data_IF_200236277488
#
_entry.id   IF_200236277488
#
_cell.length_a   1.000
_cell.length_b   1.000
_cell.length_c   1.000
_cell.angle_alpha   90.00
_cell.angle_beta   90.00
_cell.angle_gamma   90.00
#
_symmetry.space_group_name_H-M   'P 1'
#
loop_
_entity.id
_entity.type
_entity.pdbx_description
1 polymer ?
#
# COMPACT_ATOMS: atom_id res chain seq x y z
N UNK A 1 8.41 -36.38 1.41
CA UNK A 1 9.02 -35.42 0.52
C UNK A 1 8.68 -34.51 1.69
N UNK A 2 7.37 -34.18 1.73
CA UNK A 2 6.61 -32.70 2.43
C UNK A 2 6.98 -33.11 4.27
N UNK A 3 7.08 -33.85 4.78
CA UNK A 3 7.71 -33.83 6.12
C UNK A 3 9.15 -33.66 6.63
N UNK A 4 10.05 -34.21 5.51
CA UNK A 4 11.14 -33.78 5.54
C UNK A 4 11.60 -32.71 4.98
N UNK A 5 11.22 -32.13 3.99
CA UNK A 5 11.68 -30.67 3.92
C UNK A 5 10.75 -29.45 4.87
N UNK A 6 9.97 -30.02 5.86
CA UNK A 6 9.58 -29.37 6.75
C UNK A 6 10.34 -29.40 8.36
N UNK A 7 11.22 -30.14 8.11
CA UNK A 7 11.94 -30.59 9.48
C UNK A 7 13.36 -29.89 9.07
N UNK A 8 13.79 -29.85 8.18
CA UNK A 8 15.14 -29.17 7.25
C UNK A 8 14.89 -27.13 7.49
N UNK A 9 13.37 -27.22 7.41
CA UNK A 9 13.23 -25.47 7.94
C UNK A 9 13.21 -25.26 9.33
N UNK A 10 12.69 -25.72 10.09
CA UNK A 10 12.88 -26.18 11.24
C UNK A 10 14.23 -25.68 12.03
N UNK A 11 15.47 -25.76 11.42
CA UNK A 11 16.93 -25.73 11.76
C UNK A 11 17.01 -24.61 11.14
N UNK A 12 17.12 -23.74 10.25
CA UNK A 12 17.38 -22.88 9.76
C UNK A 12 17.47 -21.26 10.77
N UNK A 13 18.46 -20.48 11.00
CA UNK A 13 18.79 -19.63 11.45
C UNK A 13 17.91 -18.43 11.10
N UNK A 14 17.21 -17.40 11.55
CA UNK A 14 16.41 -16.10 11.21
C UNK A 14 16.51 -16.10 9.78
N UNK A 15 18.18 -15.79 10.11
CA UNK A 15 18.44 -14.45 8.68
C UNK A 15 18.19 -15.63 7.31
N UNK A 16 18.40 -16.75 7.46
CA UNK A 16 18.75 -18.15 6.58
C UNK A 16 17.04 -18.08 6.24
N UNK A 17 16.05 -18.04 6.89
CA UNK A 17 14.43 -17.63 6.40
C UNK A 17 14.39 -16.54 6.16
N UNK A 18 15.02 -15.52 6.45
CA UNK A 18 14.65 -13.81 5.88
C UNK A 18 15.14 -14.20 4.24
N UNK A 19 16.28 -14.97 4.06
CA UNK A 19 16.63 -14.48 2.82
C UNK A 19 16.19 -15.96 2.15
N UNK A 20 15.46 -17.06 2.29
CA UNK A 20 14.61 -17.48 1.49
C UNK A 20 13.44 -17.08 1.31
N UNK A 21 12.74 -16.52 1.66
CA UNK A 21 11.65 -15.16 1.52
C UNK A 21 11.93 -14.22 0.50
N UNK A 22 13.42 -13.82 0.69
CA UNK A 22 13.63 -12.67 -0.28
C UNK A 22 13.97 -12.97 -1.51
N UNK A 23 14.68 -14.31 -1.79
CA UNK A 23 14.57 -15.17 -2.91
C UNK A 23 13.57 -15.21 -3.53
N UNK A 24 12.44 -15.76 -2.86
CA UNK A 24 10.86 -16.30 -3.43
C UNK A 24 10.29 -14.42 -3.89
N UNK A 25 10.59 -13.54 -3.18
CA UNK A 25 9.71 -12.38 -3.59
C UNK A 25 10.54 -12.27 -4.91
N UNK A 26 11.93 -12.19 -5.23
CA UNK A 26 12.77 -12.24 -6.46
C UNK A 26 11.99 -13.06 -7.52
N UNK A 27 11.60 -13.28 -6.84
CA UNK A 27 10.81 -15.05 -8.23
C UNK A 27 9.41 -14.56 -8.25
N UNK A 28 9.08 -13.35 -8.25
CA UNK A 28 7.64 -13.18 -8.42
C UNK A 28 6.31 -13.55 -7.30
N UNK A 29 6.94 -14.02 -6.26
CA UNK A 29 5.64 -13.92 -5.07
C UNK A 29 5.52 -12.50 -3.98
N UNK A 30 4.28 -12.48 -3.94
CA UNK A 30 4.40 -11.29 -2.74
C UNK A 30 4.72 -11.09 -1.50
N UNK A 31 5.04 -10.26 -0.93
CA UNK A 31 5.22 -9.86 -0.01
C UNK A 31 4.17 -10.67 1.27
N UNK A 32 2.97 -10.13 1.00
CA UNK A 32 1.84 -10.33 1.77
C UNK A 32 1.33 -12.06 1.52
N UNK A 33 1.99 -12.21 0.57
CA UNK A 33 1.80 -13.95 0.53
C UNK A 33 2.82 -14.55 1.62
N UNK A 34 4.17 -14.01 2.01
CA UNK A 34 5.20 -14.88 2.14
C UNK A 34 4.92 -13.85 4.08
N UNK A 35 5.06 -13.24 4.31
CA UNK A 35 5.19 -12.42 5.43
C UNK A 35 4.71 -13.63 6.59
N UNK A 36 3.10 -13.62 6.69
CA UNK A 36 2.81 -14.70 7.76
C UNK A 36 3.53 -16.53 8.05
N UNK A 37 3.44 -16.82 6.79
CA UNK A 37 4.57 -17.93 6.63
C UNK A 37 5.95 -17.69 7.22
N UNK A 38 6.77 -16.39 7.06
CA UNK A 38 7.68 -16.68 7.82
C UNK A 38 7.77 -16.08 9.30
N UNK A 39 6.80 -15.32 9.66
CA UNK A 39 6.88 -15.14 11.23
C UNK A 39 6.57 -16.30 11.70
N UNK A 40 5.47 -17.34 11.98
CA UNK A 40 5.19 -18.35 11.76
C UNK A 40 6.24 -19.56 12.01
N UNK A 41 7.11 -19.30 11.42
CA UNK A 41 8.60 -20.20 11.56
C UNK A 41 9.73 -19.34 12.34
N UNK A 42 9.72 -18.72 13.27
CA UNK A 42 10.67 -17.75 13.80
C UNK A 42 9.95 -17.64 15.00
N UNK A 43 10.87 -17.59 16.30
CA UNK A 43 10.62 -17.42 17.66
C UNK A 43 9.95 -16.23 17.87
N UNK A 44 9.41 -16.17 18.77
CA UNK A 44 8.47 -14.46 19.17
C UNK A 44 8.97 -13.91 19.49
N UNK A 45 10.10 -13.98 20.01
CA UNK A 45 11.21 -12.94 20.13
C UNK A 45 12.34 -12.59 18.95
N UNK A 46 12.14 -13.28 18.29
CA UNK A 46 12.59 -13.25 16.46
C UNK A 46 11.93 -12.28 15.42
N UNK A 47 10.82 -12.41 16.06
CA UNK A 47 9.81 -11.85 14.68
C UNK A 47 9.89 -10.14 14.63
N UNK A 48 10.05 -9.17 15.80
CA UNK A 48 10.92 -8.03 15.44
C UNK A 48 12.19 -7.80 14.79
N UNK A 49 12.92 -8.62 14.73
CA UNK A 49 13.78 -8.72 14.37
C UNK A 49 14.39 -9.70 12.57
N UNK A 50 13.08 -10.43 12.37
CA UNK A 50 13.04 -11.26 11.03
C UNK A 50 12.43 -10.08 10.11
N UNK A 51 11.36 -9.28 10.78
CA UNK A 51 10.20 -8.14 10.31
C UNK A 51 11.06 -7.17 9.65
N UNK A 52 11.85 -6.66 11.11
CA UNK A 52 12.78 -5.19 10.53
C UNK A 52 13.95 -5.57 9.06
N UNK A 53 14.72 -6.91 9.45
CA UNK A 53 15.46 -7.01 8.55
C UNK A 53 15.25 -7.62 6.93
N UNK A 54 13.97 -8.04 6.94
CA UNK A 54 12.85 -8.32 5.95
C UNK A 54 12.62 -7.21 5.13
N UNK A 55 11.87 -6.49 5.94
CA UNK A 55 11.40 -4.64 5.07
C UNK A 55 11.82 -3.69 5.01
N UNK A 56 13.21 -3.70 6.27
CA UNK A 56 13.98 -2.82 6.04
C UNK A 56 15.47 -3.20 4.87
N UNK A 57 15.44 -4.17 4.21
CA UNK A 57 16.22 -4.69 3.21
C UNK A 57 15.52 -4.34 2.13
N UNK A 58 14.28 -4.91 1.69
CA UNK A 58 13.25 -4.39 0.55
C UNK A 58 13.39 -3.28 0.19
N UNK A 59 13.46 -2.06 1.31
CA UNK A 59 13.34 -0.70 1.41
C UNK A 59 14.17 -0.20 0.91
N UNK A 60 15.27 -0.82 1.24
CA UNK A 60 16.75 -0.41 0.76
C UNK A 60 17.28 -1.08 -0.49
N UNK A 61 16.65 -1.82 -0.89
CA UNK A 61 17.29 -3.10 -2.14
C UNK A 61 18.01 -2.26 -2.64
N UNK A 62 17.73 -1.48 -3.65
CA UNK A 62 18.25 -0.86 -4.71
C UNK A 62 19.33 -0.16 -4.57
N UNK A 63 19.21 0.22 -3.73
CA UNK A 63 20.23 1.08 -2.97
C UNK A 63 21.61 0.10 -2.40
N UNK A 64 21.10 -1.07 -1.63
CA UNK A 64 22.09 -1.70 -1.23
C UNK A 64 22.67 -2.71 -2.44
N UNK A 65 22.10 -3.03 -3.25
CA UNK A 65 22.10 -3.49 -4.48
C UNK A 65 22.81 -3.06 -5.17
N UNK A 66 23.38 -1.68 -5.26
CA UNK A 66 24.73 -0.48 -6.37
C UNK A 66 25.56 -0.70 -5.47
N UNK A 67 25.56 -0.84 -4.01
CA UNK A 67 27.23 -0.79 -3.06
C UNK A 67 27.22 -2.19 -3.84
N UNK A 68 26.44 -3.49 -3.26
CA UNK A 68 27.10 -4.73 -3.90
C UNK A 68 27.83 -4.49 -5.13
N UNK A 69 27.14 -4.27 -6.22
CA UNK A 69 27.55 -4.15 -7.87
C UNK A 69 28.85 -3.61 -7.65
N UNK A 70 29.13 -2.39 -6.92
CA UNK A 70 30.62 -1.57 -7.13
C UNK A 70 31.15 -1.97 -6.38
N UNK A 71 31.24 -3.44 -5.82
CA UNK A 71 32.49 -4.18 -4.76
C UNK A 71 32.54 -5.49 -5.35
N UNK A 72 31.41 -6.14 -6.77
CA UNK A 72 31.64 -7.47 -7.12
C UNK A 72 32.49 -7.52 -8.69
N UNK A 73 33.62 -7.94 -9.00
CA UNK A 73 34.02 -8.07 -10.13
C UNK A 73 33.20 -9.03 -11.62
N UNK A 74 32.55 -10.05 -10.27
CA UNK A 74 31.37 -10.51 -11.73
C UNK A 74 30.18 -11.22 -11.15
N UNK A 75 29.06 -10.75 -12.11
CA UNK A 75 27.91 -11.17 -11.34
C UNK A 75 27.38 -12.25 -10.82
N UNK A 76 26.84 -11.53 -9.90
CA UNK A 76 25.89 -12.59 -9.00
C UNK A 76 24.77 -12.86 -9.53
N UNK A 77 24.58 -14.15 -10.22
CA UNK A 77 23.27 -14.53 -10.50
C UNK A 77 22.39 -15.24 -9.69
N UNK A 78 22.64 -15.92 -8.69
CA UNK A 78 22.08 -16.83 -7.81
C UNK A 78 21.06 -15.81 -6.56
N UNK A 79 19.86 -15.63 -7.14
CA UNK A 79 18.75 -14.73 -6.15
C UNK A 79 19.05 -14.73 -4.47
N UNK A 80 19.34 -15.72 -4.18
CA UNK A 80 19.43 -16.02 -2.51
C UNK A 80 20.98 -15.64 -2.03
N UNK A 81 22.01 -15.65 -2.97
CA UNK A 81 23.19 -15.02 -2.62
C UNK A 81 23.03 -13.85 -2.82
N UNK A 82 22.23 -12.78 -3.63
CA UNK A 82 22.04 -11.69 -3.82
C UNK A 82 21.17 -11.15 -2.49
N UNK A 83 20.20 -11.90 -2.17
CA UNK A 83 19.25 -11.66 -0.90
C UNK A 83 20.08 -11.95 0.34
N UNK A 84 21.00 -12.62 0.50
CA UNK A 84 21.87 -12.35 1.99
C UNK A 84 22.94 -11.38 1.84
N UNK A 85 23.40 -11.22 0.49
CA UNK A 85 24.90 -9.40 0.71
C UNK A 85 23.71 -8.78 1.36
N UNK A 86 22.39 -8.09 -0.03
CA UNK A 86 21.42 -7.46 0.82
C UNK A 86 21.43 -7.46 2.47
N UNK A 87 21.01 -7.86 2.80
CA UNK A 87 21.13 -8.40 4.44
C UNK A 87 22.21 -8.32 5.13
N UNK A 88 23.13 -8.79 4.97
CA UNK A 88 24.32 -8.17 5.15
C UNK A 88 24.51 -6.16 5.53
N UNK A 89 24.71 -6.69 4.36
CA UNK A 89 25.07 -5.14 4.40
C UNK A 89 23.55 -3.83 4.88
N UNK A 90 22.62 -4.43 4.76
CA UNK A 90 21.42 -3.51 5.76
C UNK A 90 22.36 -3.48 7.22
N UNK A 91 22.47 -5.03 7.55
CA UNK A 91 22.70 -5.26 9.04
C UNK A 91 23.90 -4.50 9.56
N UNK A 92 25.01 -3.95 8.75
CA UNK A 92 26.05 -3.35 9.00
C UNK A 92 25.84 -1.37 8.50
N UNK A 93 24.98 -0.95 7.58
CA UNK A 93 24.47 0.22 7.54
C UNK A 93 23.67 0.68 8.08
N UNK A 94 22.90 -0.07 9.13
CA UNK A 94 21.59 0.54 9.14
C UNK A 94 20.60 -0.29 10.35
N UNK A 95 21.22 -1.31 10.45
CA UNK A 95 20.80 -1.56 12.40
C UNK A 95 22.20 -2.12 13.43
N UNK A 96 21.42 -1.50 14.60
CA UNK A 96 22.88 -1.97 15.76
C UNK A 96 23.27 -3.91 15.95
N UNK A 97 23.43 -4.27 14.91
CA UNK A 97 23.75 -5.48 14.94
C UNK A 97 25.31 -5.53 15.33
N UNK A 98 25.80 -6.38 16.19
CA UNK A 98 27.33 -6.39 15.83
C UNK A 98 28.20 -6.83 14.85
N UNK A 99 29.11 -6.33 14.43
CA UNK A 99 29.72 -6.55 13.12
C UNK A 99 29.86 -8.08 12.65
N UNK A 100 30.50 -8.45 13.74
CA UNK A 100 30.91 -9.91 13.67
C UNK A 100 29.77 -11.19 13.39
N UNK A 101 28.49 -10.41 14.30
CA UNK A 101 27.33 -11.01 14.05
C UNK A 101 26.63 -11.07 12.66
N UNK A 102 26.57 -9.61 12.25
CA UNK A 102 25.94 -9.16 10.95
C UNK A 102 26.70 -10.45 9.81
N UNK A 103 27.97 -10.53 9.92
CA UNK A 103 28.55 -11.15 8.74
C UNK A 103 28.88 -12.83 9.07
N UNK A 104 28.98 -12.83 10.37
CA UNK A 104 29.41 -14.06 10.40
C UNK A 104 28.04 -15.06 10.37
N UNK A 105 26.76 -14.75 11.01
CA UNK A 105 25.13 -15.04 10.75
C UNK A 105 24.68 -14.91 9.55
N UNK A 106 25.21 -13.98 8.59
CA UNK A 106 24.46 -14.09 7.09
C UNK A 106 25.35 -15.19 6.39
N UNK A 107 26.41 -15.08 6.92
CA UNK A 107 27.76 -16.35 6.04
C UNK A 107 27.13 -17.81 6.41
N UNK A 108 26.30 -18.05 7.75
CA UNK A 108 26.02 -19.22 8.00
C UNK A 108 24.89 -19.64 7.24
N UNK A 109 24.06 -18.63 7.51
CA UNK A 109 22.79 -18.44 6.25
C UNK A 109 22.67 -19.18 4.95
N UNK A 110 23.97 -18.69 4.43
CA UNK A 110 23.95 -18.90 3.03
C UNK A 110 24.22 -20.62 3.18
N UNK A 111 25.13 -21.13 4.01
CA UNK A 111 25.50 -22.63 4.17
C UNK A 111 24.21 -23.01 4.58
N UNK A 112 23.58 -22.89 5.36
CA UNK A 112 22.38 -23.55 5.57
C UNK A 112 21.03 -23.62 4.54
N UNK A 113 21.29 -22.79 3.51
CA UNK A 113 20.30 -22.56 1.99
C UNK A 113 20.92 -23.57 0.93
N UNK A 114 21.92 -24.59 1.13
CA UNK A 114 23.12 -25.26 0.32
C UNK A 114 23.45 -23.94 -0.60
N UNK A 115 23.92 -22.72 0.01
CA UNK A 115 24.61 -21.65 -1.33
C UNK A 115 26.21 -21.41 -0.65
N UNK A 116 27.02 -22.36 0.22
CA UNK A 116 28.05 -22.04 0.66
C UNK A 116 29.13 -21.85 -0.65
N UNK A 117 28.92 -21.99 -1.56
CA UNK A 117 29.96 -21.18 -2.53
C UNK A 117 29.77 -19.89 -2.75
N UNK A 118 28.76 -19.29 -2.78
CA UNK A 118 28.68 -17.36 -2.16
C UNK A 118 29.18 -17.28 -0.87
N UNK A 119 29.52 -18.14 0.36
CA UNK A 119 29.55 -17.34 1.16
C UNK A 119 31.09 -16.76 1.45
N UNK A 120 32.25 -17.07 0.68
CA UNK A 120 33.51 -16.43 1.09
C UNK A 120 33.48 -15.37 0.20
N UNK A 121 32.95 -14.61 -1.32
CA UNK A 121 32.12 -13.87 -1.43
C UNK A 121 31.80 -12.27 -0.79
N UNK A 122 30.46 -13.15 0.00
CA UNK A 122 30.01 -12.29 0.83
C UNK A 122 30.34 -11.93 2.33
N UNK A 123 31.48 -12.38 2.60
CA UNK A 123 32.08 -12.43 3.79
C UNK A 123 33.28 -11.22 3.43
N UNK A 124 33.65 -11.31 2.25
CA UNK A 124 35.06 -10.62 1.61
C UNK A 124 34.09 -8.96 1.23
N UNK A 125 32.95 -9.13 0.29
CA UNK A 125 32.06 -7.64 0.88
C UNK A 125 31.89 -7.53 2.26
N UNK A 126 31.51 -7.83 2.64
CA UNK A 126 30.81 -7.66 3.86
C UNK A 126 31.61 -6.86 4.90
N UNK A 127 33.00 -7.14 5.20
CA UNK A 127 34.15 -7.21 5.53
C UNK A 127 34.80 -5.91 4.88
N UNK A 128 34.83 -5.75 3.64
CA UNK A 128 35.13 -3.96 2.86
C UNK A 128 34.58 -3.04 3.47
N UNK A 129 33.38 -3.69 3.52
CA UNK A 129 32.18 -2.14 4.21
C UNK A 129 32.26 -2.34 5.49
N UNK A 130 32.68 -3.00 6.64
CA UNK A 130 32.43 -3.07 7.89
C UNK A 130 34.37 -2.29 7.93
N UNK A 131 35.43 -2.02 7.24
CA UNK A 131 36.22 -1.18 7.90
C UNK A 131 36.04 0.41 7.64
N UNK A 132 34.92 0.60 6.74
CA UNK A 132 34.91 2.01 6.41
C UNK A 132 32.97 2.00 6.04
N UNK A 133 32.25 2.11 7.02
CA UNK A 133 30.52 2.16 7.28
C UNK A 133 30.47 3.13 6.53
N UNK A 134 31.02 3.84 7.22
CA UNK A 134 30.02 5.62 6.86
C UNK A 134 30.67 6.20 5.17
N UNK A 135 31.92 5.59 4.72
CA UNK A 135 31.77 6.29 3.34
C UNK A 135 30.67 5.45 2.49
N UNK A 136 29.85 3.88 2.66
CA UNK A 136 29.20 3.48 2.43
C UNK A 136 27.53 4.23 2.56
N UNK A 137 27.34 4.57 3.74
CA UNK A 137 25.88 5.26 3.83
C UNK A 137 25.65 6.54 3.48
N UNK A 138 27.46 7.01 2.88
CA UNK A 138 27.11 8.59 2.21
C UNK A 138 26.47 8.03 1.13
N UNK A 139 27.16 7.19 0.15
CA UNK A 139 26.77 6.44 -1.03
C UNK A 139 25.77 6.31 -0.94
N UNK A 140 24.59 5.89 -0.56
CA UNK A 140 23.38 5.20 -0.32
C UNK A 140 22.51 6.60 -0.01
N UNK A 141 22.86 7.59 0.70
CA UNK A 141 22.27 8.68 1.10
C UNK A 141 21.72 9.25 -0.71
N UNK A 142 23.02 9.24 -1.71
CA UNK A 142 23.45 9.99 -2.81
C UNK A 142 22.48 9.52 -4.08
N UNK A 143 21.63 8.25 -3.41
CA UNK A 143 21.21 7.01 -4.53
C UNK A 143 19.80 7.27 -3.70
N UNK A 144 18.90 6.80 -5.19
CA UNK A 144 17.60 6.20 -5.20
C UNK A 144 17.62 4.87 -4.60
N UNK A 145 16.22 4.75 -3.65
CA UNK A 145 16.34 2.73 -3.49
C UNK A 145 15.04 2.32 -4.08
N UNK A 146 15.31 3.04 -5.55
CA UNK A 146 14.10 2.30 -6.55
C UNK A 146 14.78 2.14 -7.69
N UNK A 147 14.75 0.84 -8.68
CA UNK A 147 14.72 0.33 -10.04
C UNK A 147 15.25 1.44 -10.62
N UNK A 148 15.84 1.80 -11.72
CA UNK A 148 16.04 2.69 -12.95
C UNK A 148 15.07 3.57 -13.17
N UNK A 149 14.32 2.32 -13.89
CA UNK A 149 12.90 2.68 -14.53
C UNK A 149 12.23 3.44 -13.86
N UNK A 150 11.96 2.95 -12.61
CA UNK A 150 10.88 3.75 -12.35
C UNK A 150 11.25 5.00 -11.45
N UNK A 151 12.67 5.16 -10.58
CA UNK A 151 13.36 6.85 -10.30
C UNK A 151 13.34 7.31 -11.77
N UNK A 152 13.51 6.86 -12.91
CA UNK A 152 13.36 7.46 -14.25
C UNK A 152 11.93 8.39 -14.27
N UNK A 153 10.75 7.79 -14.40
CA UNK A 153 9.59 8.06 -14.69
C UNK A 153 9.41 9.03 -13.36
N UNK A 154 9.14 8.33 -12.08
CA UNK A 154 8.82 9.78 -11.28
C UNK A 154 9.50 10.54 -10.80
N UNK A 155 11.20 10.89 -11.72
CA UNK A 155 11.79 12.10 -11.93
C UNK A 155 10.75 13.15 -12.92
N UNK A 156 10.65 12.64 -13.76
CA UNK A 156 10.00 13.00 -15.17
C UNK A 156 8.73 13.69 -14.85
N UNK A 157 8.12 12.84 -13.76
CA UNK A 157 6.38 13.26 -13.42
C UNK A 157 6.49 13.95 -12.30
N UNK A 158 7.37 13.81 -11.45
CA UNK A 158 7.63 14.87 -9.97
C UNK A 158 8.69 15.36 -9.62
N UNK A 159 9.29 16.58 -10.90
CA UNK A 159 10.59 16.68 -10.90
C UNK A 159 10.87 17.48 -9.46
N UNK A 160 9.90 18.87 -9.25
CA UNK A 160 10.70 19.60 -8.14
C UNK A 160 10.22 18.48 -6.71
N UNK A 161 9.56 17.50 -6.61
CA UNK A 161 9.35 16.73 -5.67
C UNK A 161 9.79 15.51 -5.41
N UNK A 162 11.01 15.29 -6.77
CA UNK A 162 11.24 13.97 -6.78
C UNK A 162 12.93 14.03 -5.76
N UNK A 163 13.35 14.63 -4.71
CA UNK A 163 14.06 14.96 -3.75
C UNK A 163 13.27 13.87 -2.59
N UNK A 164 12.43 15.03 -2.05
CA UNK A 164 11.65 14.22 -1.30
C UNK A 164 10.90 13.07 -1.03
N UNK A 165 10.26 12.94 -2.00
CA UNK A 165 9.54 11.49 -2.68
C UNK A 165 10.73 10.19 -2.23
N UNK A 166 11.90 10.26 -3.06
CA UNK A 166 13.25 9.69 -3.03
C UNK A 166 13.32 8.97 -1.37
N UNK A 167 13.33 10.34 -0.59
CA UNK A 167 13.74 10.10 0.61
C UNK A 167 12.51 9.73 1.43
N UNK A 168 11.63 9.78 1.65
CA UNK A 168 10.36 9.17 1.99
C UNK A 168 10.03 7.92 1.58
N UNK A 169 9.90 7.47 0.74
CA UNK A 169 9.84 6.06 0.02
C UNK A 169 11.20 5.01 0.24
N UNK A 170 11.83 5.70 1.21
CA UNK A 170 12.75 4.54 2.02
C UNK A 170 12.47 4.56 3.42
N UNK A 171 11.17 5.61 4.26
CA UNK A 171 11.71 5.54 5.28
C UNK A 171 9.66 4.32 5.65
N UNK A 172 9.80 3.84 6.66
CA UNK A 172 8.28 3.19 7.01
C UNK A 172 7.18 4.17 6.70
N UNK A 173 5.98 3.21 6.44
CA UNK A 173 4.64 4.53 6.27
C UNK A 173 4.28 4.47 7.67
N UNK A 174 3.67 5.64 8.24
CA UNK A 174 2.85 5.72 9.54
C UNK A 174 1.54 5.00 9.29
N UNK A 175 1.24 4.30 10.04
CA UNK A 175 -0.18 3.35 10.59
C UNK A 175 -1.04 4.87 11.15
N UNK A 176 -2.04 5.20 10.42
CA UNK A 176 -2.95 5.45 10.40
C UNK A 176 -4.27 4.99 10.72
N UNK A 177 -4.92 5.36 11.92
CA UNK A 177 -6.46 4.28 12.58
C UNK A 177 -7.66 5.60 11.98
N UNK A 178 -8.52 4.71 11.04
CA UNK A 178 -9.88 5.29 10.66
C UNK A 178 -10.82 4.96 11.80
N UNK A 179 -11.48 5.48 12.67
CA UNK A 179 -12.74 4.89 13.86
C UNK A 179 -14.26 5.04 12.96
N UNK A 180 -14.38 3.65 13.33
CA UNK A 180 -15.82 4.00 12.89
C UNK A 180 -16.98 4.38 13.50
N UNK A 181 -17.86 5.55 13.39
CA UNK A 181 -18.35 6.62 13.47
C UNK A 181 -19.73 6.22 13.83
N UNK A 182 -19.92 4.92 13.55
CA UNK A 182 -21.08 3.89 13.97
C UNK A 182 -20.95 3.96 16.09
N UNK A 183 -19.89 3.72 16.29
CA UNK A 183 -19.84 3.36 17.80
C UNK A 183 -19.10 4.43 18.61
N UNK A 184 -18.42 5.83 17.77
CA UNK A 184 -17.94 6.60 18.70
C UNK A 184 -17.10 7.49 17.57
N UNK A 185 -16.78 9.02 18.62
CA UNK A 185 -16.28 9.99 17.84
C UNK A 185 -14.47 9.72 17.69
N UNK A 186 -13.90 10.53 17.11
CA UNK A 186 -12.64 10.03 16.98
C UNK A 186 -11.90 10.66 18.02
N UNK A 187 -12.32 11.83 18.61
CA UNK A 187 -11.71 11.94 20.07
C UNK A 187 -12.35 11.42 21.19
N UNK A 188 -13.65 10.40 21.13
CA UNK A 188 -13.58 9.26 22.54
C UNK A 188 -12.66 8.00 22.01
N UNK A 189 -12.44 7.35 20.62
CA UNK A 189 -11.14 6.86 20.36
C UNK A 189 -9.46 7.14 21.20
N UNK A 190 -9.54 8.44 20.89
CA UNK A 190 -8.46 9.11 21.09
C UNK A 190 -8.28 9.07 22.76
N UNK A 191 -9.24 9.59 23.74
CA UNK A 191 -9.84 9.20 25.32
C UNK A 191 -8.96 8.12 25.48
N UNK A 192 -9.85 6.74 24.75
CA UNK A 192 -9.56 5.22 24.73
C UNK A 192 -8.17 4.94 24.96
N UNK A 193 -7.42 5.44 23.74
CA UNK A 193 -6.01 5.41 23.77
C UNK A 193 -5.29 5.88 24.86
N UNK A 194 -5.41 7.18 25.18
CA UNK A 194 -4.78 7.85 26.11
C UNK A 194 -4.56 7.16 27.56
N UNK A 195 -6.03 6.71 27.59
CA UNK A 195 -6.65 5.75 29.46
C UNK A 195 -5.31 4.32 28.81
N UNK A 196 -5.07 3.82 27.54
CA UNK A 196 -4.42 2.52 27.53
C UNK A 196 -2.49 2.99 27.57
N UNK A 197 -2.38 4.17 27.42
CA UNK A 197 -1.03 4.70 27.38
C UNK A 197 -0.78 4.34 26.05
N UNK A 198 -1.47 4.35 24.93
CA UNK A 198 -0.91 4.61 23.38
C UNK A 198 -0.53 5.43 22.56
N UNK A 199 0.55 6.04 22.62
CA UNK A 199 0.79 7.01 21.81
C UNK A 199 0.07 7.12 20.45
N UNK A 200 -0.42 8.40 20.46
CA UNK A 200 -0.84 8.85 19.23
C UNK A 200 -1.05 10.85 18.55
N UNK A 201 -1.46 10.82 17.13
CA UNK A 201 -1.57 12.00 17.18
C UNK A 201 -2.96 12.42 16.46
N UNK A 202 -3.51 13.52 16.49
CA UNK A 202 -5.37 13.46 15.28
C UNK A 202 -4.00 14.40 14.12
N UNK A 203 -4.66 13.96 13.62
CA UNK A 203 -4.42 14.64 11.80
C UNK A 203 -5.48 14.83 11.58
N UNK A 204 -5.38 16.03 10.36
CA UNK A 204 -6.46 16.50 9.07
C UNK A 204 -6.09 15.52 7.88
N UNK A 205 -7.37 14.98 7.69
CA UNK A 205 -7.32 14.60 6.38
C UNK A 205 -7.65 15.47 4.92
N UNK A 206 -7.73 16.77 5.37
CA UNK A 206 -7.70 17.73 4.59
C UNK A 206 -9.28 17.85 4.00
N UNK A 207 -10.00 17.40 4.77
CA UNK A 207 -11.68 17.86 4.95
C UNK A 207 -11.80 18.91 6.24
N UNK A 208 -12.34 19.60 6.42
CA UNK A 208 -13.02 20.83 7.54
C UNK A 208 -13.54 20.07 8.47
N UNK A 209 -12.57 19.93 9.67
CA UNK A 209 -12.91 19.36 11.10
C UNK A 209 -12.88 17.49 10.61
N UNK A 210 -13.02 17.24 10.01
CA UNK A 210 -12.45 16.00 9.62
C UNK A 210 -10.76 15.39 9.79
N UNK A 211 -10.86 14.58 11.12
CA UNK A 211 -9.29 14.33 11.73
C UNK A 211 -9.18 12.56 11.39
N UNK A 212 -7.87 11.85 11.10
CA UNK A 212 -8.01 10.40 11.50
C UNK A 212 -6.67 10.58 12.68
N UNK A 213 -6.67 9.10 13.28
CA UNK A 213 -5.79 8.94 14.20
C UNK A 213 -4.20 8.55 13.60
N UNK A 214 -2.75 9.37 13.85
CA UNK A 214 -1.73 8.58 13.62
C UNK A 214 -1.35 7.90 14.68
N UNK A 215 -0.97 6.87 14.91
CA UNK A 215 -0.19 6.11 15.61
C UNK A 215 1.50 6.52 15.55
N UNK A 216 1.59 7.09 17.00
CA UNK A 216 3.34 7.14 17.31
C UNK A 216 3.81 5.96 17.89
N UNK A 217 3.23 5.18 18.38
CA UNK A 217 3.89 3.82 19.03
C UNK A 217 3.93 2.93 18.13
N UNK A 218 4.51 1.39 18.02
CA UNK A 218 4.44 0.43 17.61
C UNK A 218 3.88 -0.35 18.08
N UNK A 219 2.54 -1.12 18.16
CA UNK A 219 1.90 -1.87 18.73
C UNK A 219 0.92 -2.43 17.64
N UNK A 220 1.08 -3.62 17.68
CA UNK A 220 0.27 -5.00 16.75
C UNK A 220 -1.16 -4.93 17.01
N UNK A 221 -1.36 -4.86 15.51
CA UNK A 221 -3.38 -4.06 15.52
C UNK A 221 -3.99 -4.92 15.94
N UNK A 222 -3.83 -6.38 16.65
CA UNK A 222 -4.96 -6.97 17.21
C UNK A 222 -5.08 -6.56 19.09
N UNK A 223 -3.69 -6.07 18.82
CA UNK A 223 -4.07 -5.02 20.59
C UNK A 223 -4.46 -3.71 20.83
N UNK A 224 -4.83 -3.41 19.87
CA UNK A 224 -5.71 -1.97 20.08
C UNK A 224 -7.22 -2.41 20.54
N UNK A 225 -7.81 -1.67 21.19
CA UNK A 225 -8.05 -1.57 21.84
C UNK A 225 -9.81 -1.22 20.94
N UNK A 226 -10.56 -2.62 21.33
CA UNK A 226 -12.09 -2.40 20.67
C UNK A 226 -11.82 -2.84 18.70
N UNK A 227 -10.40 -3.07 18.98
CA UNK A 227 -10.58 -3.56 17.08
C UNK A 227 -11.21 -4.72 16.73
N UNK A 228 -11.23 -5.69 17.62
CA UNK A 228 -12.02 -6.72 17.45
C UNK A 228 -13.11 -6.75 16.87
N UNK A 229 -14.35 -5.27 18.09
CA UNK A 229 -15.48 -5.40 18.30
C UNK A 229 -15.96 -4.55 17.04
N UNK A 230 -14.71 -3.82 15.88
CA UNK A 230 -15.17 -3.10 14.88
C UNK A 230 -15.04 -1.70 14.51
N UNK A 231 -14.49 -1.10 16.10
CA UNK A 231 -14.35 0.32 16.25
C UNK A 231 -13.76 1.27 15.42
N UNK A 232 -12.30 0.47 15.45
CA UNK A 232 -11.46 1.20 14.49
C UNK A 232 -11.22 -0.05 13.52
N UNK A 233 -10.38 0.53 12.12
CA UNK A 233 -9.58 0.01 10.99
C UNK A 233 -8.17 0.73 10.67
N UNK A 234 -7.68 -0.10 10.24
CA UNK A 234 -6.20 0.09 9.69
C UNK A 234 -6.52 0.56 8.53
N UNK A 235 -6.32 2.16 8.31
CA UNK A 235 -6.55 2.52 6.55
C UNK A 235 -5.56 3.42 6.51
N UNK A 236 -4.87 3.43 5.62
CA UNK A 236 -4.15 4.99 5.12
C UNK A 236 -4.66 6.60 5.11
N UNK A 237 -3.95 7.67 5.68
CA UNK A 237 -5.28 8.85 5.80
C UNK A 237 -5.90 8.98 4.21
N UNK A 238 -4.90 8.53 3.25
CA UNK A 238 -4.95 9.60 1.88
C UNK A 238 -6.31 8.16 1.44
N UNK A 239 -6.08 6.67 1.93
CA UNK A 239 -7.42 6.00 0.98
C UNK A 239 -8.57 6.29 1.97
N UNK A 240 -8.64 7.25 2.85
CA UNK A 240 -10.23 7.82 3.87
C UNK A 240 -10.16 8.82 3.10
N UNK A 241 -9.98 9.31 2.11
CA UNK A 241 -10.46 10.88 1.04
C UNK A 241 -12.00 10.21 0.39
N UNK A 242 -11.66 8.99 -0.33
CA UNK A 242 -12.64 8.64 -0.87
C UNK A 242 -14.38 8.48 -0.67
N UNK A 243 -14.50 8.13 0.85
CA UNK A 243 -15.81 8.82 1.38
C UNK A 243 -16.10 9.61 1.73
N UNK A 244 -15.11 10.70 1.89
CA UNK A 244 -15.49 12.30 2.25
C UNK A 244 -15.62 13.09 1.16
N UNK A 245 -14.81 12.90 -0.53
CA UNK A 245 -15.33 13.08 -1.17
C UNK A 245 -16.29 13.13 -1.95
N UNK A 246 -16.98 12.12 -1.76
CA UNK A 246 -18.43 11.42 -2.14
C UNK A 246 -19.71 11.82 -1.60
N UNK A 247 -19.03 12.07 -0.01
CA UNK A 247 -20.08 13.02 0.84
C UNK A 247 -19.81 14.57 1.01
N UNK A 248 -19.11 15.32 0.33
CA UNK A 248 -18.89 16.10 0.14
C UNK A 248 -20.31 16.38 -1.26
N UNK A 249 -20.64 15.75 -2.19
CA UNK A 249 -21.54 16.10 -2.93
C UNK A 249 -22.56 15.98 -2.98
N UNK A 250 -23.19 15.79 -1.45
CA UNK A 250 -24.05 16.01 -0.75
C UNK A 250 -26.10 15.91 -1.14
N UNK A 251 -25.65 14.76 -1.79
CA UNK A 251 -27.26 14.19 -2.97
C UNK A 251 -28.72 14.05 -1.83
N UNK A 252 -29.26 15.22 -2.64
CA UNK A 252 -30.49 14.85 -1.71
C UNK A 252 -31.29 13.58 -2.13
N UNK A 253 -31.34 12.59 -2.92
CA UNK A 253 -31.70 11.24 -2.79
C UNK A 253 -31.23 9.70 -2.67
N UNK A 254 -31.80 9.03 -2.25
CA UNK A 254 -31.95 7.36 -1.76
C UNK A 254 -30.53 7.23 -3.54
N UNK A 255 -29.50 6.65 -3.08
CA UNK A 255 -28.41 6.30 -3.89
C UNK A 255 -28.68 5.04 -4.41
N UNK A 256 -28.05 4.41 -5.82
CA UNK A 256 -27.49 3.11 -5.84
C UNK A 256 -26.40 3.01 -6.50
N UNK A 257 -25.11 2.23 -5.76
CA UNK A 257 -23.42 2.62 -5.93
C UNK A 257 -23.07 1.29 -6.49
N UNK A 258 -22.22 1.73 -6.96
CA UNK A 258 -21.15 0.42 -7.89
C UNK A 258 -19.55 0.73 -6.88
N UNK A 259 -19.09 -0.44 -6.21
CA UNK A 259 -17.65 -0.33 -5.93
C UNK A 259 -17.07 -0.92 -6.79
N UNK A 260 -16.86 -0.89 -8.08
CA UNK A 260 -15.99 -1.56 -8.87
C UNK A 260 -14.37 -1.95 -8.16
N UNK A 261 -14.10 -3.20 -8.30
CA UNK A 261 -12.88 -3.52 -7.74
C UNK A 261 -12.36 -2.73 -6.17
N UNK A 262 -13.27 -3.34 -5.44
CA UNK A 262 -13.78 -3.15 -3.70
C UNK A 262 -13.36 -4.14 -2.86
N UNK A 263 -12.14 -5.07 -3.29
CA UNK A 263 -11.27 -5.93 -2.73
C UNK A 263 -9.91 -5.29 -1.79
N UNK A 264 -9.81 -5.39 -1.12
CA UNK A 264 -9.99 -5.60 0.51
C UNK A 264 -11.34 -5.12 1.28
N UNK A 265 -12.67 -4.03 0.63
CA UNK A 265 -13.52 -3.56 1.16
C UNK A 265 -13.30 -2.51 2.10
N UNK A 266 -12.12 -1.89 1.73
CA UNK A 266 -11.81 -0.40 2.69
C UNK A 266 -12.51 0.57 2.65
N UNK A 267 -12.91 0.82 1.49
CA UNK A 267 -13.63 2.00 0.75
C UNK A 267 -14.70 2.14 1.18
N UNK A 268 -15.42 0.41 0.95
CA UNK A 268 -17.12 0.18 0.83
C UNK A 268 -17.07 0.39 2.22
N UNK A 269 -16.72 -0.34 3.00
CA UNK A 269 -16.38 -0.07 4.74
C UNK A 269 -17.05 1.25 5.25
N UNK A 270 -16.03 2.05 4.58
CA UNK A 270 -16.11 3.57 4.86
C UNK A 270 -17.31 4.25 4.37
N UNK A 271 -17.72 3.94 3.14
CA UNK A 271 -18.74 4.51 2.38
C UNK A 271 -19.85 3.68 3.78
N UNK A 272 -19.80 2.71 4.07
CA UNK A 272 -20.96 2.48 4.89
C UNK A 272 -20.96 2.77 6.32
N UNK A 273 -19.54 3.17 6.76
CA UNK A 273 -19.79 3.67 7.95
C UNK A 273 -20.15 5.02 8.01
N UNK A 274 -20.39 5.93 6.58
CA UNK A 274 -20.66 7.17 7.09
C UNK A 274 -22.11 7.84 6.78
N UNK A 275 -22.50 6.48 6.10
CA UNK A 275 -23.67 6.59 5.91
C UNK A 275 -24.70 5.95 7.25
N UNK A 276 -23.99 4.93 7.65
CA UNK A 276 -24.77 4.79 9.10
C UNK A 276 -24.56 5.39 10.52
N UNK A 277 -23.72 6.32 10.25
CA UNK A 277 -23.30 7.51 11.36
C UNK A 277 -24.74 8.32 11.38
N UNK A 278 -24.58 8.20 13.30
CA UNK A 278 -25.66 9.09 13.74
C UNK A 278 -25.40 10.35 13.91
N UNK A 279 -23.92 10.81 14.33
CA UNK A 279 -23.49 12.00 14.90
C UNK A 279 -23.03 12.76 14.16
N UNK A 280 -23.47 13.06 12.69
CA UNK A 280 -22.82 14.32 11.67
C UNK A 280 -24.13 15.07 11.40
N UNK A 281 -23.98 16.25 11.29
CA UNK A 281 -25.39 17.32 10.58
C UNK A 281 -24.93 17.70 9.39
N UNK A 282 -23.67 16.81 9.03
CA UNK A 282 -23.75 16.14 7.19
C UNK A 282 -24.65 15.61 6.44
N UNK A 283 -25.64 15.92 5.60
CA UNK A 283 -26.52 15.44 5.03
C UNK A 283 -25.53 13.95 4.34
N UNK A 284 -25.84 13.44 4.98
CA UNK A 284 -25.75 12.02 4.99
C UNK A 284 -25.84 11.47 3.52
N UNK A 285 -25.69 10.81 2.86
CA UNK A 285 -25.70 10.00 1.22
C UNK A 285 -26.20 8.77 1.70
N UNK A 286 -27.34 8.23 1.48
CA UNK A 286 -28.51 7.79 1.98
C UNK A 286 -28.38 6.28 0.66
N UNK A 287 -27.48 5.66 1.07
CA UNK A 287 -27.20 4.28 0.02
C UNK A 287 -28.30 3.77 0.02
N UNK A 288 -29.37 3.15 -0.91
CA UNK A 288 -30.01 2.50 -0.33
C UNK A 288 -29.48 0.83 -1.10
N UNK A 289 -28.55 0.97 -2.08
CA UNK A 289 -28.02 -0.48 -2.42
C UNK A 289 -26.99 0.00 -3.26
N UNK A 290 -26.01 -1.01 -3.04
CA UNK A 290 -24.57 -1.00 -3.46
C UNK A 290 -24.07 -2.38 -4.03
N UNK A 291 -23.48 -2.68 -4.94
CA UNK A 291 -23.02 -3.36 -5.63
C UNK A 291 -21.32 -3.48 -5.19
N UNK A 292 -20.85 -4.71 -4.69
CA UNK A 292 -19.42 -4.67 -4.13
C UNK A 292 -18.90 -5.94 -5.15
N UNK A 293 -17.69 -5.45 -6.19
CA UNK A 293 -17.61 -6.39 -7.32
C UNK A 293 -16.18 -6.33 -7.19
N UNK A 294 -15.72 -7.80 -7.36
CA UNK A 294 -13.96 -7.93 -7.70
C UNK A 294 -14.21 -9.23 -8.50
N UNK A 295 -13.26 -9.15 -9.08
CA UNK A 295 -12.75 -10.72 -9.76
C UNK A 295 -12.23 -11.65 -9.12
N UNK A 296 -11.98 -11.50 -7.84
CA UNK A 296 -11.52 -13.13 -7.02
C UNK A 296 -12.15 -13.48 -5.53
N UNK A 297 -12.89 -14.54 -5.72
CA UNK A 297 -13.80 -15.10 -4.43
C UNK A 297 -13.05 -14.71 -3.18
N UNK A 298 -12.02 -15.41 -3.06
CA UNK A 298 -11.53 -14.96 -1.87
C UNK A 298 -11.22 -13.67 -1.26
N UNK A 299 -10.69 -12.77 -2.30
CA UNK A 299 -10.64 -11.60 -2.16
C UNK A 299 -12.12 -10.97 -0.98
N UNK A 300 -13.18 -11.31 -2.18
CA UNK A 300 -14.21 -10.88 -1.68
C UNK A 300 -15.15 -11.62 -0.52
N UNK A 301 -14.57 -12.64 0.12
CA UNK A 301 -14.40 -13.16 1.02
C UNK A 301 -13.90 -12.49 2.52
N UNK A 302 -13.08 -11.56 2.42
CA UNK A 302 -12.44 -11.11 2.88
C UNK A 302 -13.16 -9.43 3.03
N UNK A 303 -14.07 -9.48 2.39
CA UNK A 303 -14.82 -8.24 2.45
C UNK A 303 -15.98 -8.10 3.44
N UNK A 304 -16.74 -9.36 3.27
CA UNK A 304 -17.45 -9.82 4.07
C UNK A 304 -17.65 -10.17 5.50
N UNK A 305 -15.77 -11.29 5.67
CA UNK A 305 -15.53 -10.53 6.82
C UNK A 305 -15.06 -9.58 7.64
N UNK A 306 -14.84 -8.97 7.07
CA UNK A 306 -14.50 -7.00 7.58
C UNK A 306 -15.74 -5.98 7.75
N UNK A 307 -16.86 -6.65 6.70
CA UNK A 307 -18.06 -5.83 7.09
C UNK A 307 -18.79 -6.43 8.54
N UNK A 308 -18.35 -8.10 8.70
CA UNK A 308 -18.85 -8.77 9.75
C UNK A 308 -18.17 -8.23 11.16
N UNK A 309 -17.23 -7.86 10.93
CA UNK A 309 -16.57 -7.25 12.09
C UNK A 309 -16.69 -6.17 12.41
N UNK A 310 -16.77 -4.77 11.33
CA UNK A 310 -16.88 -3.89 11.46
C UNK A 310 -18.99 -3.09 11.86
N UNK A 311 -19.20 -5.04 12.18
CA UNK A 311 -20.40 -4.83 12.07
C UNK A 311 -21.70 -3.56 11.39
N UNK A 312 -21.26 -3.55 9.91
CA UNK A 312 -21.66 -2.68 9.11
C UNK A 312 -23.25 -3.53 8.51
N UNK A 313 -24.20 -2.68 8.54
CA UNK A 313 -25.31 -3.36 7.48
C UNK A 313 -25.32 -4.12 6.12
N UNK A 314 -25.10 -5.39 6.19
CA UNK A 314 -24.93 -6.49 4.73
C UNK A 314 -26.49 -6.10 3.64
N UNK A 315 -27.41 -5.77 4.48
CA UNK A 315 -28.99 -6.11 3.64
C UNK A 315 -28.41 -4.77 2.34
N UNK A 316 -27.50 -4.18 2.23
CA UNK A 316 -27.66 -2.77 1.62
C UNK A 316 -26.44 -3.43 0.43
N UNK A 317 -25.93 -4.52 1.04
CA UNK A 317 -24.62 -4.72 0.44
C UNK A 317 -24.72 -6.26 -0.57
N UNK A 318 -24.38 -6.05 -2.57
CA UNK A 318 -24.46 -6.92 -2.69
C UNK A 318 -23.29 -7.44 -3.32
N UNK A 319 -22.30 -8.42 -2.96
CA UNK A 319 -21.42 -8.93 -2.93
C UNK A 319 -21.10 -9.63 -4.61
N UNK A 320 -20.46 -8.92 -5.70
CA UNK A 320 -20.87 -10.37 -6.75
C UNK A 320 -19.26 -10.75 -7.21
N UNK A 321 -18.86 -11.80 -7.69
CA UNK A 321 -17.58 -12.02 -8.26
C UNK A 321 -17.75 -11.94 -9.98
N UNK A 322 -17.39 -10.79 -10.70
CA UNK A 322 -17.59 -10.98 -11.86
C UNK A 322 -15.79 -10.11 -12.32
N UNK A 323 -16.03 -9.93 -13.64
CA UNK A 323 -14.73 -8.85 -14.38
C UNK A 323 -15.48 -7.51 -14.19
N UNK A 324 -15.05 -6.90 -13.58
CA UNK A 324 -15.52 -5.64 -13.88
C UNK A 324 -15.08 -4.53 -15.37
N UNK A 325 -14.58 -5.33 -16.16
CA UNK A 325 -14.33 -4.94 -17.96
C UNK A 325 -15.89 -5.32 -18.67
N UNK A 326 -16.32 -6.29 -18.29
CA UNK A 326 -18.07 -6.81 -18.92
C UNK A 326 -19.04 -6.87 -17.99
N UNK A 327 -18.86 -6.77 -17.13
CA UNK A 327 -19.79 -6.38 -15.71
C UNK A 327 -21.39 -5.99 -16.45
N UNK A 328 -22.66 -5.94 -16.00
CA UNK A 328 -23.50 -5.81 -16.87
C UNK A 328 -24.60 -5.45 -15.44
N UNK A 329 -25.53 -4.88 -14.88
CA UNK A 329 -26.05 -4.30 -13.91
C UNK A 329 -27.72 -4.14 -14.84
N UNK A 330 -28.60 -4.85 -14.23
CA UNK A 330 -29.50 -4.59 -14.57
C UNK A 330 -30.52 -2.90 -14.89
N UNK A 331 -29.44 -2.15 -14.34
CA UNK A 331 -29.66 -1.03 -13.43
C UNK A 331 -28.79 0.04 -13.73
N UNK A 332 -29.02 1.18 -14.22
CA UNK A 332 -27.65 1.93 -14.19
C UNK A 332 -27.33 2.68 -12.89
N UNK A 333 -26.09 2.90 -12.02
CA UNK A 333 -25.92 3.45 -10.77
C UNK A 333 -25.39 4.99 -10.80
N UNK A 334 -26.06 5.36 -9.32
CA UNK A 334 -26.22 6.93 -9.28
C UNK A 334 -24.34 7.63 -9.10
N UNK A 335 -23.69 6.60 -8.32
CA UNK A 335 -22.38 6.93 -8.17
C UNK A 335 -21.98 5.03 -8.51
N UNK A 336 -20.34 5.55 -9.31
CA UNK A 336 -19.82 4.46 -8.88
C UNK A 336 -18.24 4.93 -8.45
N UNK A 337 -17.59 4.03 -7.77
CA UNK A 337 -16.60 4.14 -7.17
C UNK A 337 -15.56 2.82 -7.85
N UNK A 338 -14.63 3.82 -8.62
CA UNK A 338 -13.39 3.02 -9.24
C UNK A 338 -12.07 3.04 -8.41
N UNK A 339 -11.64 2.03 -8.12
CA UNK A 339 -10.44 1.78 -6.88
C UNK A 339 -9.94 1.21 -7.62
N UNK A 340 -9.19 1.86 -9.36
CA UNK A 340 -8.64 0.78 -10.53
C UNK A 340 -7.28 -0.25 -9.86
N UNK A 341 -7.60 -0.93 -10.60
CA UNK A 341 -6.09 -1.92 -10.45
C UNK A 341 -5.23 -1.02 -10.81
N UNK A 342 -4.23 -0.68 -10.15
CA UNK A 342 -2.59 -0.40 -10.34
C UNK A 342 -1.84 -0.84 -10.00
N UNK A 343 -0.30 -0.22 -10.71
CA UNK A 343 1.06 -0.62 -10.19
C UNK A 343 0.91 -0.67 -8.50
N UNK A 344 0.83 0.33 -8.06
CA UNK A 344 0.41 0.15 -6.58
C UNK A 344 1.76 1.31 -6.09
N UNK A 345 2.39 1.83 -6.73
CA UNK A 345 3.47 2.61 -6.95
C UNK A 345 3.51 3.45 -5.68
N UNK A 346 2.25 3.88 -5.40
CA UNK A 346 2.25 5.31 -4.04
C UNK A 346 2.31 4.45 -2.89
N UNK A 347 1.95 2.85 -2.48
CA UNK A 347 2.01 2.04 -1.35
C UNK A 347 3.02 1.37 -1.56
N UNK A 348 4.58 1.80 -1.94
CA UNK A 348 6.01 1.08 -1.95
C UNK A 348 6.45 1.06 -0.29
N UNK A 349 5.98 2.16 0.40
CA UNK A 349 6.38 2.24 1.95
C UNK A 349 6.02 1.09 3.18
N UNK A 350 4.71 0.88 2.13
CA UNK A 350 3.66 -0.30 3.22
C UNK A 350 4.22 -1.81 2.10
N UNK A 351 4.38 -1.64 1.32
CA UNK A 351 4.64 -2.84 0.02
C UNK A 351 5.85 -2.84 -0.62
N UNK A 352 6.77 -2.40 0.19
CA UNK A 352 8.37 -2.67 -0.67
C UNK A 352 8.68 -3.65 -1.39
N UNK A 353 8.31 -5.09 -1.85
CA UNK A 353 8.29 -5.53 -2.54
C UNK A 353 7.77 -5.03 -4.18
N UNK A 354 7.04 -4.64 -4.07
CA UNK A 354 6.02 -3.84 -5.12
C UNK A 354 7.61 -2.99 -6.12
N UNK A 355 8.51 -2.32 -5.71
CA UNK A 355 10.07 -1.68 -6.14
C UNK A 355 11.07 -3.05 -6.90
N UNK A 356 10.53 -4.40 -6.59
CA UNK A 356 11.20 -5.50 -6.90
C UNK A 356 10.12 -6.10 -7.99
N UNK A 357 8.73 -6.08 -8.19
CA UNK A 357 8.38 -6.61 -8.66
C UNK A 357 7.66 -6.32 -10.36
N UNK A 358 7.66 -5.03 -9.58
CA UNK A 358 6.92 -4.00 -11.12
C UNK A 358 8.18 -4.17 -11.99
N UNK A 359 7.74 -3.89 -13.19
CA UNK A 359 8.60 -3.32 -14.15
C UNK A 359 7.96 -2.09 -15.38
N UNK A 360 8.32 -1.85 -15.85
CA UNK A 360 8.54 -0.76 -16.71
C UNK A 360 7.28 -1.08 -17.60
N UNK A 361 6.81 -2.26 -18.34
CA UNK A 361 5.86 -2.85 -19.18
C UNK A 361 5.07 -2.76 -18.57
N UNK A 362 4.58 -3.44 -17.36
CA UNK A 362 3.37 -3.41 -16.19
C UNK A 362 2.47 -2.03 -16.24
N UNK A 363 3.26 -0.89 -16.49
CA UNK A 363 2.65 0.10 -16.64
C UNK A 363 1.60 0.40 -17.64
N UNK A 364 2.05 -0.02 -18.57
CA UNK A 364 1.35 0.16 -19.95
C UNK A 364 -0.30 -0.76 -19.91
N UNK A 365 0.42 -1.70 -19.50
CA UNK A 365 -0.89 -3.22 -19.70
C UNK A 365 -1.92 -2.66 -18.08
N UNK A 366 -1.17 -2.22 -17.32
CA UNK A 366 -2.43 -2.07 -16.46
C UNK A 366 -2.96 -0.62 -16.73
N UNK A 367 -2.43 0.40 -17.38
CA UNK A 367 -3.09 1.50 -17.99
C UNK A 367 -4.47 1.28 -19.00
N UNK A 368 -3.69 -0.25 -19.99
CA UNK A 368 -5.32 -0.22 -20.42
C UNK A 368 -6.10 -1.42 -20.07
N UNK A 369 -5.80 -1.64 -18.86
CA UNK A 369 -6.45 -2.64 -17.91
C UNK A 369 -7.90 -2.02 -17.61
N UNK A 370 -6.89 -0.44 -16.90
CA UNK A 370 -7.77 0.71 -16.40
C UNK A 370 -8.63 1.25 -17.41
N UNK A 371 -8.16 1.32 -18.86
CA UNK A 371 -9.16 2.20 -19.45
C UNK A 371 -10.14 1.21 -19.54
N UNK A 372 -10.64 -0.07 -20.19
CA UNK A 372 -11.32 -1.12 -20.37
C UNK A 372 -12.32 -1.00 -19.36
N UNK A 373 -11.96 -0.95 -18.00
CA UNK A 373 -12.60 -1.23 -16.78
C UNK A 373 -13.42 0.91 -16.65
N UNK A 374 -12.63 1.72 -16.95
CA UNK A 374 -13.31 2.95 -16.85
C UNK A 374 -14.46 2.99 -17.56
N UNK A 375 -14.47 2.59 -18.59
CA UNK A 375 -15.02 2.70 -19.89
C UNK A 375 -16.32 1.63 -19.60
N UNK A 376 -16.41 0.53 -19.10
CA UNK A 376 -17.51 -0.29 -18.27
C UNK A 376 -18.24 0.31 -17.66
N UNK A 377 -17.34 1.02 -16.40
CA UNK A 377 -17.68 1.62 -15.21
C UNK A 377 -18.96 2.40 -16.08
N UNK A 378 -18.23 3.40 -17.14
CA UNK A 378 -18.86 4.52 -17.49
C UNK A 378 -20.27 3.99 -18.06
N UNK A 379 -20.53 3.05 -19.24
CA UNK A 379 -21.47 2.44 -19.53
C UNK A 379 -22.80 2.21 -18.29
N UNK A 380 -22.60 1.56 -17.29
CA UNK A 380 -23.12 1.52 -15.93
C UNK A 380 -23.21 2.64 -15.12
N UNK A 381 -22.68 3.81 -15.64
CA UNK A 381 -23.60 5.00 -14.95
C UNK A 381 -24.92 5.88 -15.37
N UNK A 382 -25.28 5.93 -14.43
CA UNK A 382 -26.78 6.71 -15.05
C UNK A 382 -26.00 8.55 -15.67
N UNK A 383 -27.38 8.79 -16.64
CA UNK A 383 -26.90 10.43 -17.06
C UNK A 383 -27.10 11.24 -15.84
N UNK A 384 -26.45 12.12 -14.80
CA UNK A 384 -26.31 13.06 -13.84
C UNK A 384 -25.41 12.14 -12.62
N UNK A 385 -25.20 11.13 -12.82
CA UNK A 385 -24.52 10.01 -12.07
C UNK A 385 -22.50 10.67 -11.61
N UNK A 386 -22.37 10.28 -11.00
CA UNK A 386 -20.60 10.46 -10.03
C UNK A 386 -19.67 9.07 -10.62
N UNK A 387 -19.06 9.15 -11.33
CA UNK A 387 -17.81 8.63 -11.33
C UNK A 387 -16.47 8.87 -10.18
N UNK A 388 -16.07 8.32 -9.27
CA UNK A 388 -15.17 8.31 -8.59
C UNK A 388 -13.62 7.74 -8.86
N UNK A 389 -12.98 7.93 -9.85
CA UNK A 389 -11.58 7.21 -10.25
C UNK A 389 -10.42 7.73 -9.02
N UNK A 390 -10.46 6.27 -8.47
CA UNK A 390 -9.22 6.43 -7.96
C UNK A 390 -7.85 5.48 -8.09
N UNK A 391 -6.83 5.79 -8.03
CA UNK A 391 -5.78 4.97 -7.83
C UNK A 391 -5.04 4.93 -6.79
N UNK A 392 -3.97 3.66 -6.15
CA UNK A 392 -3.01 3.98 -5.23
C UNK A 392 -1.64 3.96 -6.06
N UNK A 393 -1.26 4.58 -7.19
CA UNK A 393 -0.63 4.98 -8.16
C UNK A 393 0.07 6.21 -7.85
N UNK A 394 1.75 6.65 -8.01
CA UNK A 394 1.77 8.16 -8.44
C UNK A 394 2.73 8.24 -9.81
N UNK A 395 2.26 7.20 -10.81
CA UNK A 395 2.56 7.41 -12.18
C UNK A 395 1.49 8.02 -12.78
N UNK A 396 1.70 9.27 -13.77
CA UNK A 396 0.56 9.96 -14.55
C UNK A 396 0.23 8.96 -16.01
N UNK A 397 0.36 8.35 -16.04
CA UNK A 397 -0.13 6.93 -17.17
C UNK A 397 -1.09 6.56 -16.55
N UNK A 398 -1.28 6.53 -15.40
CA UNK A 398 -2.43 5.42 -14.62
C UNK A 398 -3.12 6.19 -14.05
N UNK A 399 -3.18 8.07 -14.01
CA UNK A 399 -3.89 9.11 -13.28
C UNK A 399 -4.71 10.01 -14.34
N UNK A 400 -3.57 10.89 -14.28
CA UNK A 400 -4.12 12.03 -15.62
C UNK A 400 -4.03 11.79 -16.93
N UNK A 401 -3.01 11.24 -17.53
CA UNK A 401 -3.05 11.04 -18.92
C UNK A 401 -4.06 9.87 -19.00
N UNK A 402 -4.40 9.06 -18.01
CA UNK A 402 -5.93 7.74 -18.55
C UNK A 402 -6.79 9.04 -18.57
N UNK A 403 -7.03 9.49 -17.45
CA UNK A 403 -8.22 9.85 -17.72
C UNK A 403 -8.51 11.50 -18.38
N UNK A 404 -7.26 11.61 -19.12
CA UNK A 404 -7.39 13.09 -20.38
C UNK A 404 -7.68 12.20 -21.68
N UNK A 405 -7.07 10.92 -21.70
CA UNK A 405 -7.66 10.37 -22.83
C UNK A 405 -8.72 9.09 -22.52
N UNK A 406 -9.58 9.24 -21.91
CA UNK A 406 -10.79 9.12 -21.40
C UNK A 406 -11.71 10.48 -21.94
N UNK A 407 -11.34 11.57 -21.24
CA UNK A 407 -12.06 12.67 -21.34
C UNK A 407 -12.10 13.28 -23.37
N UNK A 408 -11.19 13.01 -24.10
CA UNK A 408 -11.18 13.44 -24.96
C UNK A 408 -11.95 12.63 -26.04
N UNK A 409 -12.69 11.30 -25.91
CA UNK A 409 -13.84 10.44 -26.64
C UNK A 409 -15.11 10.46 -25.77
N UNK A 410 -14.80 11.16 -24.08
CA UNK A 410 -16.27 10.95 -24.11
C UNK A 410 -16.72 12.43 -23.91
N UNK A 411 -17.45 13.30 -24.53
CA UNK A 411 -17.98 14.22 -24.48
C UNK A 411 -19.15 15.06 -23.22
N UNK A 412 -19.80 13.79 -22.83
CA UNK A 412 -20.27 14.29 -21.98
C UNK A 412 -20.01 13.96 -20.34
N UNK A 413 -18.80 13.62 -20.33
CA UNK A 413 -18.05 13.19 -18.98
C UNK A 413 -17.87 14.94 -18.43
N UNK A 414 -17.99 15.44 -17.64
CA UNK A 414 -17.55 16.53 -16.86
C UNK A 414 -17.21 16.40 -15.67
N UNK A 415 -15.51 17.18 -15.83
CA UNK A 415 -14.94 17.16 -14.27
C UNK A 415 -15.29 17.19 -13.41
N UNK A 416 -15.52 17.19 -12.20
CA UNK A 416 -15.95 17.85 -10.95
C UNK A 416 -15.12 18.33 -10.13
N UNK A 417 -14.64 19.28 -9.83
CA UNK A 417 -13.65 20.00 -8.88
C UNK A 417 -14.54 19.63 -7.61
N UNK A 418 -13.23 19.58 -6.22
CA UNK A 418 -13.85 19.00 -5.07
C UNK A 418 -12.64 19.64 -4.31
N UNK A 419 -13.26 20.23 -3.13
CA UNK A 419 -12.18 21.26 -1.95
C UNK A 419 -11.40 20.18 -1.25
N UNK A 420 -9.95 20.24 -1.79
CA UNK A 420 -9.56 19.25 -0.38
C UNK A 420 -8.06 19.99 -0.11
N UNK A 421 -7.94 20.18 1.26
CA UNK A 421 -6.51 20.96 1.54
C UNK A 421 -5.64 20.28 2.49
N UNK A 422 -4.43 19.60 1.66
CA UNK A 422 -3.32 18.73 2.26
C UNK A 422 -2.31 19.29 2.04
N UNK A 423 -1.05 19.41 3.23
CA UNK A 423 0.51 19.86 2.43
C UNK A 423 0.67 19.49 0.95
N UNK A 424 0.29 18.01 0.98
CA UNK A 424 1.69 17.19 0.25
C UNK A 424 0.26 16.72 -0.82
N UNK A 425 -0.77 17.15 -1.33
CA UNK A 425 -1.49 17.41 -2.76
C UNK A 425 -1.23 17.80 -3.46
N UNK A 426 -1.34 18.00 -4.67
CA UNK A 426 -1.19 18.59 -6.08
C UNK A 426 -2.17 18.61 -6.62
N UNK A 427 -2.65 19.99 -6.99
CA UNK A 427 -3.94 19.68 -7.91
C UNK A 427 -3.43 19.56 -9.30
N UNK A 428 -4.07 18.95 -10.12
CA UNK A 428 -3.87 18.68 -11.68
C UNK A 428 -4.85 19.14 -12.34
N UNK A 429 -4.86 19.27 -13.37
CA UNK A 429 -6.00 19.37 -14.49
C UNK A 429 -7.17 18.84 -14.57
N UNK A 430 -7.06 17.53 -14.02
CA UNK A 430 -7.98 16.63 -13.22
C UNK A 430 -7.37 15.96 -12.26
N UNK A 431 -8.07 16.30 -11.50
CA UNK A 431 -8.48 15.88 -10.14
C UNK A 431 -7.16 16.10 -9.14
N UNK A 432 -6.78 15.24 -8.37
CA UNK A 432 -5.62 15.87 -7.13
C UNK A 432 -4.73 14.35 -7.44
N UNK A 433 -3.39 14.42 -7.00
CA UNK A 433 -2.59 13.62 -6.32
C UNK A 433 -1.70 13.51 -5.07
N UNK A 434 -2.11 13.07 -4.13
CA UNK A 434 -1.37 12.73 -3.53
C UNK A 434 0.08 12.49 -3.49
N UNK A 435 0.99 12.96 -2.85
CA UNK A 435 2.48 12.47 -2.68
C UNK A 435 3.10 12.22 -1.33
N UNK A 436 3.47 10.84 -0.70
CA UNK A 436 4.28 10.63 0.52
C UNK A 436 5.51 11.37 0.38
N UNK A 437 5.48 13.10 0.89
CA UNK A 437 6.50 13.39 1.04
C UNK A 437 7.51 13.44 2.03
N UNK A 438 7.10 13.58 3.19
CA UNK A 438 7.40 13.26 4.53
C UNK A 438 7.02 12.06 5.33
N UNK A 439 8.02 11.64 6.35
CA UNK A 439 7.83 10.54 6.70
C UNK A 439 6.27 10.46 7.33
N UNK A 440 5.76 11.25 7.65
CA UNK A 440 4.00 11.53 8.45
C UNK A 440 2.85 11.83 7.46
N UNK A 441 3.20 11.65 6.12
CA UNK A 441 2.45 12.07 5.13
C UNK A 441 1.82 10.39 5.01
N UNK A 442 0.13 10.25 4.36
CA UNK A 442 -0.26 9.29 4.08
C UNK A 442 0.63 8.89 2.41
N UNK A 443 0.03 7.51 2.25
CA UNK A 443 0.62 6.85 0.91
C UNK A 443 0.64 7.46 -0.49
N UNK A 444 0.76 7.26 -1.61
CA UNK A 444 0.65 7.97 -3.06
C UNK A 444 -0.52 7.42 -3.34
N UNK A 445 -1.82 8.67 -3.86
CA UNK A 445 -2.74 8.56 -3.57
C UNK A 445 -3.53 9.49 -5.29
N UNK A 446 -4.11 8.60 -6.05
CA UNK A 446 -4.95 9.60 -7.04
C UNK A 446 -6.40 9.43 -7.20
N UNK A 447 -6.92 10.79 -7.15
CA UNK A 447 -8.67 11.11 -7.52
C UNK A 447 -8.98 12.27 -8.11
N UNK A 448 -9.64 11.62 -8.53
CA UNK A 448 -10.83 12.80 -10.35
C UNK A 448 -12.28 11.82 -9.70
N UNK A 449 -12.95 13.09 -9.35
CA UNK A 449 -14.16 13.07 -9.64
C UNK A 449 -15.02 13.84 -11.05
N UNK A 450 -15.86 12.68 -11.67
CA UNK A 450 -16.31 12.40 -13.31
C UNK A 450 -17.93 12.84 -12.93
N UNK A 451 -18.66 13.46 -13.78
CA UNK A 451 -20.02 13.52 -13.59
C UNK A 451 -20.95 12.97 -15.11
N UNK A 452 -21.18 12.05 -15.53
CA UNK A 452 -21.93 11.94 -16.50
C UNK A 452 -22.95 13.16 -17.08
N UNK A 453 -23.03 13.92 -18.19
CA UNK A 453 -24.03 14.94 -18.38
C UNK A 453 -25.24 14.41 -19.35
N UNK A 454 -26.12 14.78 -19.38
CA UNK A 454 -26.96 14.01 -20.18
C UNK A 454 -27.15 15.08 -21.62
#
# INVERSE_FOLDING_TARGET
MRHIMTQLHSQLNTRAKVVATLERIQQGESLASLLDPLLNQVSEKDKGFAHELLFGTLRQWWALARIGESLIEHEITDKGVWAALNIGLYQLLYMDTPDYAAIGETVEAVKQLDKGYGAGLINAILRKVQKNPAKFAKKIEKNHSLPNWLAKQLKQDWGEYYAELGQALRQPAPIFLRVNRKFCSVEDYADILTQQGIGFALVSIGFEKVQTIQLTDAIRITDLPKFAEGWVSVQDKHAQLSAHILASLALDKSLTALDACTAPGGKLAHLLELDQSKTFHVKHQNIAHIIALDNDEKRLQRVSQNLERLQLNQEKVQLVCEDARTFQADTQFDVIVLDAPCTATGVIRRHPDIALLRTEEDVGQTAALQANILANCWHNLATNGYLLYITCSMLKAENEDQLQAFLATHKEAQIVDFSLNLPNQIKRDIGYQCLPLHQNDGDGFYYALLQKRG
#
